data_IF_384899817445
#
_entry.id   IF_384899817445
#
_cell.length_a   1.000
_cell.length_b   1.000
_cell.length_c   1.000
_cell.angle_alpha   90.00
_cell.angle_beta   90.00
_cell.angle_gamma   90.00
#
_symmetry.space_group_name_H-M   'P 1'
#
loop_
_entity.id
_entity.type
_entity.pdbx_description
1 polymer ?
#
# COMPACT_ATOMS: atom_id res chain seq x y z
N UNK A 1 20.49 20.86 -8.55
CA UNK A 1 19.05 20.30 -8.63
C UNK A 1 19.38 18.72 -8.53
N UNK A 2 18.79 18.14 -7.96
CA UNK A 2 18.73 16.49 -8.04
C UNK A 2 18.00 16.17 -8.97
N UNK A 3 18.88 15.30 -9.68
CA UNK A 3 18.18 14.50 -11.28
C UNK A 3 17.75 13.45 -10.67
N UNK A 4 16.07 13.51 -10.10
CA UNK A 4 15.72 12.23 -9.61
C UNK A 4 14.92 11.71 -10.73
N UNK A 5 14.88 10.33 -10.90
CA UNK A 5 14.42 9.47 -12.17
C UNK A 5 13.26 8.76 -11.43
N UNK A 6 11.85 8.71 -12.04
CA UNK A 6 11.31 8.07 -11.84
C UNK A 6 11.25 6.42 -12.49
N UNK A 7 11.35 5.07 -11.71
CA UNK A 7 11.81 3.85 -12.30
C UNK A 7 10.59 3.31 -12.66
N UNK A 8 9.57 3.60 -12.44
CA UNK A 8 8.25 3.52 -13.12
C UNK A 8 7.08 4.91 -13.48
N UNK A 9 6.10 5.10 -14.08
CA UNK A 9 5.12 6.29 -14.42
C UNK A 9 3.99 6.13 -12.91
N UNK A 10 4.18 6.83 -12.52
CA UNK A 10 3.14 7.49 -11.35
C UNK A 10 2.01 6.88 -11.98
N UNK A 11 1.24 6.37 -11.19
CA UNK A 11 -0.61 5.96 -11.78
C UNK A 11 -0.90 6.67 -10.59
N UNK A 12 -2.42 6.63 -10.89
CA UNK A 12 -3.27 7.66 -9.55
C UNK A 12 -4.83 6.86 -10.05
N UNK A 13 -5.21 6.37 -8.75
CA UNK A 13 -6.28 5.75 -8.86
C UNK A 13 -7.43 6.33 -8.23
N UNK A 14 -8.74 6.06 -8.52
CA UNK A 14 -9.71 6.71 -8.20
C UNK A 14 -11.10 5.94 -7.46
N UNK A 15 -11.42 5.88 -6.38
CA UNK A 15 -12.64 5.37 -5.87
C UNK A 15 -13.63 6.43 -5.32
N UNK A 16 -14.70 6.39 -5.74
CA UNK A 16 -15.45 7.50 -5.62
C UNK A 16 -16.61 6.72 -4.79
N UNK A 17 -17.47 7.53 -4.34
CA UNK A 17 -19.21 7.60 -3.77
C UNK A 17 -19.83 7.07 -5.36
N UNK A 18 -20.05 6.18 -5.77
CA UNK A 18 -20.72 6.01 -6.98
C UNK A 18 -20.98 4.75 -7.25
N UNK A 19 -21.77 3.80 -7.90
CA UNK A 19 -22.28 2.20 -8.37
C UNK A 19 -21.22 1.66 -8.82
N UNK A 20 -20.17 2.02 -8.85
CA UNK A 20 -18.83 1.14 -9.74
C UNK A 20 -17.70 1.29 -8.67
N UNK A 21 -17.68 -0.53 -9.08
CA UNK A 21 -16.80 -1.28 -8.52
C UNK A 21 -15.48 -0.83 -8.59
N UNK A 22 -14.65 -0.69 -7.58
CA UNK A 22 -13.19 -0.49 -8.37
C UNK A 22 -12.05 -2.02 -8.87
N UNK A 23 -11.87 -1.46 -9.68
CA UNK A 23 -11.44 -2.53 -10.19
C UNK A 23 -9.52 -2.65 -10.12
N UNK A 24 -8.76 -3.14 -9.58
CA UNK A 24 -7.54 -2.96 -9.08
C UNK A 24 -6.55 -3.31 -10.19
N UNK A 25 -7.16 -4.19 -11.07
CA UNK A 25 -6.76 -4.20 -12.27
C UNK A 25 -6.43 -3.29 -13.58
N UNK A 26 -7.54 -2.50 -13.34
CA UNK A 26 -7.52 -1.31 -14.06
C UNK A 26 -6.74 0.43 -13.53
N UNK A 27 -5.91 -0.61 -12.36
CA UNK A 27 -4.63 0.85 -12.11
C UNK A 27 -3.25 0.32 -12.97
N UNK A 28 -3.03 -0.68 -13.47
CA UNK A 28 -2.31 -1.04 -14.50
C UNK A 28 -2.55 -1.07 -16.35
N UNK A 29 -3.86 -0.53 -16.57
CA UNK A 29 -4.28 -0.14 -17.59
C UNK A 29 -3.65 1.18 -17.94
N UNK A 30 -3.19 1.58 -19.70
CA UNK A 30 -2.83 2.62 -20.28
C UNK A 30 -4.56 3.24 -20.05
N UNK A 31 -3.95 4.32 -19.92
CA UNK A 31 -4.82 6.08 -20.03
C UNK A 31 -6.27 6.33 -20.04
N UNK A 32 -7.05 6.11 -18.78
CA UNK A 32 -8.63 5.85 -19.08
C UNK A 32 -9.01 7.54 -19.10
N UNK A 33 -9.25 7.91 -20.66
CA UNK A 33 -9.12 9.28 -20.70
C UNK A 33 -10.73 10.60 -20.07
N UNK A 34 -11.59 9.33 -19.39
CA UNK A 34 -12.71 10.33 -18.43
C UNK A 34 -12.36 10.06 -17.32
N UNK A 35 -11.10 9.75 -16.65
CA UNK A 35 -11.32 9.64 -15.34
C UNK A 35 -10.80 11.09 -14.81
N UNK A 36 -11.82 12.03 -14.68
CA UNK A 36 -11.43 14.03 -14.16
C UNK A 36 -11.69 13.34 -12.45
N UNK A 37 -10.72 13.65 -12.11
CA UNK A 37 -10.62 14.02 -10.33
C UNK A 37 -12.08 15.16 -10.14
N UNK A 38 -12.50 14.75 -9.29
CA UNK A 38 -13.84 15.57 -8.41
C UNK A 38 -14.21 15.64 -6.72
N UNK A 39 -14.64 17.09 -6.50
CA UNK A 39 -14.56 16.51 -5.08
C UNK A 39 -15.26 15.28 -4.59
N UNK A 40 -15.24 14.66 -3.58
CA UNK A 40 -14.99 13.47 -2.78
C UNK A 40 -14.47 12.36 -3.49
N UNK A 41 -13.76 12.46 -4.19
CA UNK A 41 -12.67 11.43 -4.91
C UNK A 41 -11.81 11.13 -3.68
N UNK A 42 -11.82 9.77 -3.18
CA UNK A 42 -10.81 8.67 -2.46
C UNK A 42 -9.74 8.60 -4.11
N UNK A 43 -8.52 9.40 -3.56
CA UNK A 43 -7.24 9.26 -4.69
C UNK A 43 -6.57 7.77 -3.73
N UNK A 44 -5.69 7.14 -5.11
CA UNK A 44 -4.73 6.46 -4.65
C UNK A 44 -3.64 6.69 -5.50
N UNK A 45 -2.15 6.93 -4.98
CA UNK A 45 -0.82 7.25 -6.24
C UNK A 45 0.17 6.25 -5.57
N UNK A 46 0.27 5.53 -6.24
CA UNK A 46 1.03 4.86 -6.72
C UNK A 46 2.77 5.36 -7.59
N UNK A 47 4.24 5.70 -6.44
CA UNK A 47 4.89 6.05 -7.70
C UNK A 47 6.17 5.63 -6.95
N UNK A 48 7.46 5.42 -7.44
CA UNK A 48 8.70 5.12 -7.19
C UNK A 48 9.89 5.96 -7.97
N UNK A 49 10.99 6.51 -6.96
CA UNK A 49 12.38 7.52 -7.71
C UNK A 49 12.91 6.24 -7.52
N UNK A 50 14.01 6.40 -8.18
CA UNK A 50 15.46 6.16 -8.12
C UNK A 50 16.68 7.50 -7.71
N UNK A 51 17.35 7.36 -6.79
CA UNK A 51 18.19 8.17 -6.15
C UNK A 51 19.41 7.54 -5.29
N UNK A 52 20.67 7.71 -6.20
CA UNK A 52 22.25 7.94 -5.63
C UNK A 52 21.90 6.14 -6.17
N UNK A 53 21.29 5.57 -7.03
CA UNK A 53 21.28 4.29 -7.71
C UNK A 53 20.31 3.38 -6.44
N UNK A 54 19.42 3.64 -5.37
CA UNK A 54 18.95 3.22 -4.92
C UNK A 54 17.51 3.52 -5.51
N UNK A 55 16.67 2.95 -5.26
CA UNK A 55 14.57 2.82 -5.76
C UNK A 55 14.00 2.93 -4.37
N UNK A 56 13.03 3.73 -4.39
CA UNK A 56 11.85 3.64 -3.26
C UNK A 56 10.85 3.51 -3.91
N UNK A 57 9.46 3.07 -3.42
CA UNK A 57 8.12 2.62 -3.35
C UNK A 57 7.30 3.16 -2.70
N UNK A 58 6.05 3.73 -3.24
CA UNK A 58 5.55 4.31 -2.03
C UNK A 58 4.30 4.72 -2.65
N UNK A 59 3.14 4.20 -2.04
CA UNK A 59 1.97 4.44 -1.82
C UNK A 59 0.93 4.88 -1.06
N UNK A 60 0.42 6.25 -1.53
CA UNK A 60 -0.41 6.80 -0.50
C UNK A 60 -2.09 7.09 -1.14
N UNK A 61 -2.64 7.68 -0.07
CA UNK A 61 -3.79 8.11 -0.20
C UNK A 61 -4.16 9.68 0.26
N UNK A 62 -5.21 9.89 -0.89
CA UNK A 62 -5.71 11.88 -0.98
C UNK A 62 -6.84 11.70 -0.58
N UNK A 63 -7.71 12.41 -0.64
CA UNK A 63 -8.95 12.86 -0.32
C UNK A 63 -9.57 14.49 -0.93
N UNK A 64 -10.06 14.48 -1.95
CA UNK A 64 -10.37 15.53 -2.38
C UNK A 64 -11.70 15.98 -1.36
N UNK A 65 -11.11 17.01 -1.28
CA UNK A 65 -12.35 17.66 -0.05
C UNK A 65 -13.79 18.27 -0.94
N UNK A 66 -15.36 17.97 -0.27
CA UNK A 66 -16.14 18.31 -1.21
C UNK A 66 -16.62 19.48 -0.71
N UNK A 67 -17.39 20.63 -1.13
CA UNK A 67 -18.04 21.66 -0.79
C UNK A 67 -18.26 21.84 0.40
N UNK A 68 -17.74 22.83 1.55
CA UNK A 68 -17.78 23.40 2.72
C UNK A 68 -17.48 21.92 3.49
N UNK A 69 -16.71 20.84 3.20
CA UNK A 69 -15.85 20.03 3.90
C UNK A 69 -14.57 21.13 4.28
N UNK A 70 -14.22 20.87 5.42
CA UNK A 70 -12.74 21.18 5.94
C UNK A 70 -11.48 20.03 6.34
N UNK A 71 -11.76 18.95 6.57
CA UNK A 71 -11.15 18.24 6.10
C UNK A 71 -11.99 16.69 6.46
N UNK A 72 -10.97 15.97 5.79
CA UNK A 72 -11.38 14.37 5.74
C UNK A 72 -12.30 13.55 6.36
N UNK A 73 -13.39 13.24 5.77
CA UNK A 73 -14.34 12.62 6.69
C UNK A 73 -13.82 11.57 7.47
N UNK A 74 -14.54 11.45 8.35
CA UNK A 74 -14.00 10.26 9.53
C UNK A 74 -13.91 8.91 9.41
N UNK A 75 -15.08 8.32 8.27
CA UNK A 75 -15.12 6.79 7.64
C UNK A 75 -13.73 6.64 7.21
N UNK A 76 -13.54 7.68 6.33
CA UNK A 76 -12.60 7.76 5.59
C UNK A 76 -10.85 7.46 6.34
N UNK A 77 -10.99 8.29 7.39
CA UNK A 77 -9.85 8.52 8.44
C UNK A 77 -9.75 6.85 8.85
N UNK A 78 -11.01 6.37 9.04
CA UNK A 78 -11.02 4.95 10.25
C UNK A 78 -10.97 3.89 8.96
N UNK A 79 -11.32 4.07 7.68
CA UNK A 79 -10.51 2.82 6.67
C UNK A 79 -9.02 2.87 6.77
N UNK A 80 -8.26 4.50 6.68
CA UNK A 80 -7.04 4.55 6.21
C UNK A 80 -6.25 3.89 7.97
N UNK A 81 -6.72 3.75 9.29
CA UNK A 81 -6.49 2.97 10.05
C UNK A 81 -6.52 1.49 10.26
N UNK A 82 -7.79 1.29 9.28
CA UNK A 82 -7.44 -0.32 9.35
C UNK A 82 -6.83 -0.48 8.28
N UNK A 83 -6.04 -0.06 7.12
CA UNK A 83 -5.23 -0.28 6.32
C UNK A 83 -3.39 -0.11 7.27
N UNK A 84 -3.68 0.77 8.13
CA UNK A 84 -2.24 1.13 8.62
C UNK A 84 -1.84 0.20 10.04
N UNK A 85 -3.10 -0.36 10.54
CA UNK A 85 -3.18 -2.12 11.33
C UNK A 85 -3.13 -3.19 10.11
N UNK A 86 -3.18 -3.46 9.48
CA UNK A 86 -2.50 -4.25 8.91
C UNK A 86 -1.15 -4.10 8.42
N UNK A 87 -0.30 -3.04 8.20
CA UNK A 87 1.00 -2.97 7.85
C UNK A 87 1.82 -3.15 9.71
N UNK A 88 1.14 -2.72 10.47
CA UNK A 88 1.24 -3.23 12.10
C UNK A 88 1.88 -4.28 12.10
N UNK A 89 0.36 -5.58 11.88
CA UNK A 89 0.40 -6.77 11.45
C UNK A 89 1.72 -7.09 10.93
N UNK A 90 1.73 -6.63 9.75
CA UNK A 90 2.87 -7.41 8.79
C UNK A 90 4.49 -7.13 9.05
N UNK A 91 4.59 -6.00 9.92
CA UNK A 91 5.72 -5.30 10.51
C UNK A 91 6.14 -6.08 11.51
N UNK A 92 5.11 -6.94 12.45
CA UNK A 92 5.21 -7.62 13.57
C UNK A 92 5.64 -8.91 13.75
N UNK A 93 5.29 -9.54 11.79
CA UNK A 93 5.87 -10.92 11.95
C UNK A 93 7.33 -11.04 11.28
N UNK A 94 7.84 -10.14 11.32
CA UNK A 94 9.48 -9.94 10.36
C UNK A 94 10.35 -10.67 11.74
N UNK A 95 11.12 -12.05 10.99
CA UNK A 95 11.98 -12.43 12.04
C UNK A 95 12.75 -13.32 11.27
N UNK A 96 14.05 -12.83 11.26
CA UNK A 96 15.55 -13.84 10.94
C UNK A 96 14.84 -15.65 10.46
N UNK A 97 15.08 -16.09 8.97
CA UNK A 97 15.05 -17.12 9.36
C UNK A 97 13.27 -17.80 8.70
N UNK A 98 12.75 -17.07 9.47
CA UNK A 98 11.11 -16.83 8.51
C UNK A 98 11.00 -16.66 7.10
N UNK A 99 9.91 -17.79 6.66
CA UNK A 99 9.81 -17.65 5.07
C UNK A 99 8.89 -16.39 4.51
N UNK A 100 9.01 -15.95 3.59
CA UNK A 100 7.91 -15.11 2.89
C UNK A 100 6.55 -15.93 3.17
N UNK A 101 6.52 -16.70 2.72
CA UNK A 101 5.27 -17.32 2.72
C UNK A 101 4.90 -17.93 4.42
N UNK A 102 5.67 -17.98 5.12
CA UNK A 102 5.20 -18.37 6.50
C UNK A 102 4.82 -16.82 7.42
N UNK A 103 5.61 -15.49 6.61
CA UNK A 103 5.00 -14.52 7.27
C UNK A 103 3.43 -14.14 6.45
N UNK A 104 3.55 -14.39 5.06
CA UNK A 104 2.18 -14.12 4.85
C UNK A 104 1.25 -14.72 5.32
N UNK A 105 1.25 -15.99 5.20
CA UNK A 105 0.43 -16.72 6.32
C UNK A 105 0.10 -16.18 7.37
N UNK A 106 1.18 -15.92 8.29
CA UNK A 106 1.04 -15.68 9.85
C UNK A 106 0.39 -13.88 9.80
N UNK A 107 0.48 -13.76 8.60
CA UNK A 107 0.12 -12.01 8.81
C UNK A 107 -1.51 -12.13 8.65
N UNK A 108 -1.85 -13.04 7.29
CA UNK A 108 -3.27 -12.89 7.04
C UNK A 108 -4.23 -13.97 8.11
N UNK A 109 -3.70 -14.94 8.42
CA UNK A 109 -4.64 -15.37 9.77
C UNK A 109 -4.94 -14.04 10.61
N UNK A 110 -3.82 -13.67 11.55
CA UNK A 110 -3.99 -12.55 12.22
C UNK A 110 -4.93 -11.40 11.66
N UNK A 111 -5.01 -10.75 10.42
CA UNK A 111 -5.71 -10.24 9.86
C UNK A 111 -7.54 -9.98 10.13
N UNK A 112 -7.48 -11.54 9.43
CA UNK A 112 -8.64 -12.28 9.63
C UNK A 112 -9.33 -12.08 10.91
N UNK A 113 -8.45 -12.49 11.85
CA UNK A 113 -9.19 -12.69 13.06
C UNK A 113 -9.71 -11.38 13.67
N UNK A 114 -9.02 -10.30 13.62
CA UNK A 114 -9.27 -9.10 13.64
C UNK A 114 -10.55 -8.23 12.99
N UNK A 115 -11.20 -8.89 12.07
CA UNK A 115 -12.03 -8.89 10.80
C UNK A 115 -11.47 -7.96 9.61
N UNK A 116 -10.53 -7.83 9.59
CA UNK A 116 -9.71 -6.78 8.46
C UNK A 116 -9.60 -7.99 6.75
N UNK A 117 -9.56 -7.52 6.20
CA UNK A 117 -9.63 -8.51 4.84
C UNK A 117 -8.47 -7.75 4.03
N UNK A 118 -7.36 -8.94 4.33
CA UNK A 118 -6.24 -8.49 3.92
C UNK A 118 -5.54 -8.18 2.28
N UNK A 119 -4.64 -7.83 1.36
CA UNK A 119 -4.19 -8.71 0.67
C UNK A 119 -2.53 -8.09 0.70
N UNK A 120 -2.20 -8.42 0.62
CA UNK A 120 -0.35 -8.09 0.90
C UNK A 120 0.48 -9.09 -0.20
N UNK A 121 1.21 -7.70 -0.91
CA UNK A 121 2.26 -7.31 -2.06
C UNK A 121 3.63 -6.86 -1.20
N UNK A 122 4.30 -7.67 -0.67
CA UNK A 122 5.72 -6.69 0.18
C UNK A 122 7.04 -7.54 -0.41
N UNK A 123 8.01 -6.92 -0.78
CA UNK A 123 9.08 -7.15 -1.41
C UNK A 123 10.53 -6.54 -1.19
N UNK A 124 11.63 -7.21 -1.22
CA UNK A 124 12.88 -6.44 -0.98
C UNK A 124 13.06 -5.50 -2.05
N UNK A 125 13.47 -3.98 -1.55
CA UNK A 125 13.66 -3.30 -2.50
C UNK A 125 15.17 -2.60 -2.02
N UNK A 126 15.81 -1.99 -3.33
CA UNK A 126 16.82 -0.90 -2.82
C UNK A 126 17.46 -0.88 -4.22
N UNK A 127 18.56 -1.66 -4.96
CA UNK A 127 19.24 -1.18 -6.36
C UNK A 127 18.12 -1.95 -7.14
N UNK A 128 17.12 -2.51 -6.69
CA UNK A 128 15.89 -3.48 -7.78
C UNK A 128 14.66 -2.46 -7.41
N UNK A 129 13.71 -1.77 -7.82
CA UNK A 129 12.42 -1.60 -7.12
C UNK A 129 11.79 -3.10 -6.45
N UNK A 130 11.63 -3.94 -7.61
CA UNK A 130 11.66 -5.39 -6.80
C UNK A 130 12.60 -6.22 -6.51
N UNK A 131 13.49 -5.83 -5.86
CA UNK A 131 14.46 -6.68 -4.82
C UNK A 131 14.68 -7.86 -5.12
N UNK A 132 15.76 -8.71 -4.88
CA UNK A 132 15.97 -10.44 -5.30
C UNK A 132 15.84 -10.75 -3.59
N UNK A 133 15.13 -12.03 -3.51
CA UNK A 133 14.88 -12.17 -2.14
C UNK A 133 13.53 -12.74 -1.56
N UNK A 134 13.07 -12.76 -0.17
CA UNK A 134 11.84 -13.41 0.05
C UNK A 134 10.67 -12.16 -0.25
N UNK A 135 9.81 -13.16 -0.58
CA UNK A 135 8.68 -12.00 -1.48
C UNK A 135 7.20 -12.45 -0.50
N UNK A 136 6.51 -11.68 -0.11
CA UNK A 136 5.33 -11.95 1.01
C UNK A 136 4.58 -11.51 0.43
N UNK A 137 3.26 -12.74 -0.31
CA UNK A 137 2.52 -12.13 -0.97
C UNK A 137 2.65 -12.38 -2.66
N UNK A 138 1.85 -11.79 -2.84
CA UNK A 138 1.50 -11.16 -4.53
C UNK A 138 0.31 -10.61 -4.73
N UNK A 139 -0.48 -9.99 -5.71
CA UNK A 139 -1.79 -9.25 -5.79
C UNK A 139 -2.48 -10.71 -6.00
N UNK A 140 -1.86 -11.62 -6.86
CA UNK A 140 -3.07 -12.51 -7.26
C UNK A 140 -2.63 -13.63 -6.51
N UNK A 141 -1.16 -13.85 -5.62
CA UNK A 141 -0.81 -15.11 -4.63
C UNK A 141 -1.32 -14.50 -3.39
N UNK A 142 -2.07 -15.24 -2.93
CA UNK A 142 -2.46 -14.71 -1.18
C UNK A 142 -2.29 -16.29 -0.73
N UNK A 143 -2.17 -17.32 -1.06
CA UNK A 143 -1.73 -18.79 -0.15
C UNK A 143 -0.33 -19.00 -0.63
N UNK A 144 0.34 -18.39 -0.87
CA UNK A 144 2.02 -18.71 -1.07
C UNK A 144 2.33 -18.35 -2.13
N UNK A 145 3.82 -17.49 -2.23
CA UNK A 145 4.43 -17.66 -3.81
C UNK A 145 5.48 -18.66 -4.21
N UNK A 146 5.32 -19.48 -4.96
CA UNK A 146 6.40 -20.58 -5.34
C UNK A 146 7.83 -20.28 -5.64
N UNK A 147 8.81 -20.62 -4.66
CA UNK A 147 10.27 -20.40 -5.04
C UNK A 147 10.61 -18.88 -4.50
N UNK A 148 9.76 -17.89 -4.92
CA UNK A 148 10.28 -16.26 -4.17
C UNK A 148 9.47 -16.31 -2.31
N UNK A 149 8.43 -16.85 -2.37
CA UNK A 149 7.75 -16.60 -0.78
C UNK A 149 8.90 -17.75 -0.03
N UNK A 150 9.23 -18.63 -0.67
CA UNK A 150 9.51 -19.81 0.19
C UNK A 150 11.65 -19.78 1.05
N UNK A 151 11.89 -18.08 0.49
CA UNK A 151 13.49 -17.53 0.67
C UNK A 151 13.14 -17.31 2.08
N UNK A 152 13.84 -17.52 2.93
CA UNK A 152 14.28 -16.80 4.23
C UNK A 152 14.45 -14.99 4.58
N UNK A 153 13.83 -14.34 5.65
CA UNK A 153 14.49 -13.37 5.67
C UNK A 153 15.94 -13.25 6.31
N UNK A 154 16.33 -12.17 6.33
CA UNK A 154 17.84 -11.79 6.66
C UNK A 154 17.76 -10.32 7.02
N UNK A 155 18.53 -10.17 8.25
CA UNK A 155 18.86 -8.50 8.76
C UNK A 155 19.74 -8.02 7.42
N UNK A 156 19.66 -6.72 7.74
CA UNK A 156 19.84 -5.47 7.13
C UNK A 156 19.23 -5.89 5.38
N UNK A 157 18.47 -5.96 5.30
CA UNK A 157 17.28 -6.02 4.17
C UNK A 157 16.18 -4.49 4.21
N UNK A 158 16.36 -4.08 3.35
CA UNK A 158 15.22 -2.78 2.86
C UNK A 158 14.35 -4.08 1.83
N UNK A 159 12.78 -3.31 2.69
CA UNK A 159 11.49 -4.48 1.72
C UNK A 159 10.64 -2.68 1.56
N UNK A 160 9.80 -2.88 0.15
CA UNK A 160 8.46 -2.09 0.38
C UNK A 160 7.39 -2.57 1.05
N UNK A 161 6.96 -2.46 2.11
CA UNK A 161 5.63 -2.99 2.80
C UNK A 161 4.46 -2.29 1.95
N UNK A 162 4.13 -3.31 0.87
CA UNK A 162 3.47 -2.95 0.09
C UNK A 162 2.02 -3.93 0.63
N UNK A 163 0.86 -3.25 0.71
CA UNK A 163 -0.32 -4.07 1.30
C UNK A 163 -1.80 -3.26 0.91
N UNK A 164 -2.96 -4.22 1.18
CA UNK A 164 -3.91 -3.38 0.93
C UNK A 164 -5.58 -3.99 1.64
N UNK A 165 -6.16 -2.73 2.42
CA UNK A 165 -7.41 -3.26 2.90
C UNK A 165 -8.60 -3.32 2.54
N UNK A 166 -9.34 -4.46 2.28
CA UNK A 166 -10.63 -3.69 1.92
C UNK A 166 -11.67 -3.31 2.84
N UNK A 167 -12.16 -2.55 3.14
CA UNK A 167 -12.75 -1.76 3.69
C UNK A 167 -14.75 -1.32 3.40
N UNK A 168 -15.59 -1.96 4.06
CA UNK A 168 -16.79 -1.57 3.88
C UNK A 168 -17.48 -0.31 4.26
N UNK A 169 -17.37 0.84 3.69
CA UNK A 169 -18.44 2.25 4.00
C UNK A 169 -19.38 2.00 4.15
N UNK A 170 -19.88 2.41 5.19
CA UNK A 170 -21.70 2.54 4.61
C UNK A 170 -22.13 3.23 4.64
N UNK A 171 -21.69 4.38 4.47
CA UNK A 171 -21.79 5.94 4.16
C UNK A 171 -21.63 6.14 2.40
N UNK A 172 -20.74 4.96 1.66
CA UNK A 172 -20.64 4.70 0.68
C UNK A 172 -21.63 3.67 0.03
N UNK A 173 -22.30 2.92 0.84
CA UNK A 173 -22.56 1.35 0.60
C UNK A 173 -21.66 0.39 -0.06
N UNK A 174 -20.51 1.21 -0.56
CA UNK A 174 -18.91 -0.30 -1.02
C UNK A 174 -18.22 -0.19 -0.48
N UNK A 175 -17.51 -1.49 -0.72
CA UNK A 175 -16.13 -1.75 -0.16
C UNK A 175 -15.41 -1.08 -1.00
N UNK A 176 -14.08 -0.14 -0.21
CA UNK A 176 -13.16 1.08 -0.91
C UNK A 176 -12.07 -0.27 -0.73
N UNK A 177 -10.63 -0.08 -1.11
CA UNK A 177 -9.36 -0.69 -0.91
C UNK A 177 -8.05 0.54 -0.33
N UNK A 178 -7.84 0.09 0.87
CA UNK A 178 -6.65 1.23 1.15
C UNK A 178 -5.40 0.17 1.19
N UNK A 179 -4.76 0.98 0.23
CA UNK A 179 -3.46 0.64 -0.63
C UNK A 179 -2.47 1.59 0.03
N UNK A 180 -1.58 0.93 0.80
CA UNK A 180 -0.38 1.70 1.15
C UNK A 180 1.04 0.75 0.89
N UNK A 181 1.69 1.60 1.09
CA UNK A 181 3.17 1.37 0.39
C UNK A 181 4.32 2.00 1.00
N UNK A 182 5.57 1.20 1.47
CA UNK A 182 5.95 2.47 2.52
C UNK A 182 7.77 1.65 2.35
N UNK A 183 8.79 2.32 2.15
CA UNK A 183 10.00 1.57 2.74
C UNK A 183 9.93 1.51 3.84
N UNK A 184 10.82 0.52 4.44
CA UNK A 184 11.34 -0.12 5.97
C UNK A 184 12.15 -0.92 5.13
N UNK A 185 13.16 -0.71 6.99
CA UNK A 185 14.38 -1.54 6.65
C UNK A 185 14.47 -2.80 8.04
N UNK A 186 14.83 -3.76 7.54
CA UNK A 186 14.53 -5.00 8.89
C UNK A 186 16.11 -5.03 8.86
N UNK A 187 16.51 -4.50 10.34
CA UNK A 187 17.73 -4.77 11.01
C UNK A 187 18.24 -6.44 11.30
N UNK A 188 17.31 -7.25 11.56
CA UNK A 188 17.06 -8.37 12.15
C UNK A 188 16.42 -8.44 13.57
N UNK A 189 15.98 -7.62 14.07
CA UNK A 189 15.24 -7.81 15.42
C UNK A 189 13.97 -6.87 15.41
N UNK A 190 13.95 -5.36 14.48
CA UNK A 190 12.55 -5.27 14.07
C UNK A 190 12.82 -4.37 12.90
N UNK A 191 11.83 -4.49 12.14
CA UNK A 191 10.87 -3.85 11.15
C UNK A 191 11.08 -2.69 11.06
N UNK A 192 11.30 -1.41 10.93
CA UNK A 192 10.78 -0.01 10.96
C UNK A 192 11.02 0.47 9.52
N UNK A 193 10.31 1.66 9.23
CA UNK A 193 9.97 2.88 8.42
C UNK A 193 10.77 3.63 8.19
N UNK A 194 11.74 3.48 6.79
CA UNK A 194 12.80 4.33 6.64
C UNK A 194 12.09 5.92 7.00
N UNK A 195 11.15 6.44 6.26
CA UNK A 195 10.69 7.47 6.52
C UNK A 195 8.68 7.15 7.05
N UNK A 196 8.27 8.56 8.30
CA UNK A 196 6.97 7.80 8.67
C UNK A 196 5.95 7.78 7.66
N UNK A 197 4.91 6.31 7.65
CA UNK A 197 4.21 6.13 7.15
C UNK A 197 2.90 7.15 6.90
N UNK A 198 2.17 6.89 6.09
CA UNK A 198 1.21 8.03 6.09
C UNK A 198 0.00 7.17 7.23
N UNK A 199 -0.63 7.96 8.23
CA UNK A 199 -1.08 8.09 9.21
C UNK A 199 -2.41 8.91 9.04
N UNK A 200 -2.25 9.59 8.35
CA UNK A 200 -3.34 11.02 7.80
C UNK A 200 -3.79 10.87 6.23
N UNK A 201 -4.81 11.27 5.75
CA UNK A 201 -4.95 11.45 4.14
C UNK A 201 -4.47 12.57 3.67
N UNK A 202 -4.17 12.75 2.67
CA UNK A 202 -3.60 13.73 2.23
C UNK A 202 -5.27 14.44 1.62
N UNK A 203 -5.50 15.93 2.31
CA UNK A 203 -6.24 16.71 1.53
C UNK A 203 -6.41 17.57 0.63
N UNK A 204 -6.64 17.59 -0.36
CA UNK A 204 -7.24 18.19 -1.58
C UNK A 204 -7.93 19.44 -1.94
N UNK A 205 -7.62 20.25 -1.50
CA UNK A 205 -8.81 21.58 -1.11
C UNK A 205 -8.71 22.40 -2.61
N UNK A 206 -10.33 21.79 -2.92
CA UNK A 206 -10.64 22.19 -4.54
C UNK A 206 -10.52 23.89 -4.71
N UNK A 207 -11.26 24.68 -3.66
CA UNK A 207 -11.30 25.62 -4.06
C UNK A 207 -10.02 26.78 -3.83
N UNK A 208 -8.85 26.07 -2.97
CA UNK A 208 -7.85 26.88 -3.29
C UNK A 208 -6.42 26.49 -4.21
#
# INVERSE_FOLDING_TARGET
ELKLVTWFHPSVDIQRNDNNKFDFLSSFSKAKPDNVIIPGDLLHVDFGITYLGLNTDTQQHAYVLMPGESKTPIFLKNALKTGNRLQDILTDQFEIGKTGNEMLKSSIEQAESEGIKPQIYTHPIGYYGHGSGPTIGMWDKQNGVPVNGDYPLFANTAYSIELNAKVFIDEWEKEVAIMLEEDAFFDGEVCDYIDPRQIEMIEIDWEK
#
